data_IF_634424993730
#
_entry.id   IF_634424993730
#
_cell.length_a   1.000
_cell.length_b   1.000
_cell.length_c   1.000
_cell.angle_alpha   90.00
_cell.angle_beta   90.00
_cell.angle_gamma   90.00
#
_symmetry.space_group_name_H-M   'P 1'
#
loop_
_entity.id
_entity.type
_entity.pdbx_description
1 polymer ?
#
# COMPACT_ATOMS: atom_id res chain seq x y z
N UNK A 1 -24.88 -16.58 20.42
CA UNK A 1 -24.06 -15.72 19.31
C UNK A 1 -22.76 -15.50 19.12
N UNK A 2 -21.85 -16.24 18.95
CA UNK A 2 -20.39 -16.54 18.87
C UNK A 2 -19.52 -15.32 17.86
N UNK A 3 -18.97 -14.27 18.00
CA UNK A 3 -18.24 -13.26 16.70
C UNK A 3 -16.79 -14.06 16.86
N UNK A 4 -17.11 -14.04 15.05
CA UNK A 4 -16.12 -14.95 14.56
C UNK A 4 -14.86 -13.61 14.22
N UNK A 5 -13.72 -14.23 15.51
CA UNK A 5 -12.73 -13.46 15.77
C UNK A 5 -11.87 -13.59 14.51
N UNK A 6 -11.88 -12.95 13.00
CA UNK A 6 -11.24 -12.93 12.07
C UNK A 6 -9.37 -12.94 12.76
N UNK A 7 -8.76 -13.22 13.29
CA UNK A 7 -7.41 -13.35 13.88
C UNK A 7 -6.77 -14.45 14.34
N UNK A 8 -5.82 -15.47 13.32
CA UNK A 8 -5.20 -16.76 13.73
C UNK A 8 -4.23 -15.83 14.44
N UNK A 9 -3.78 -15.83 15.74
CA UNK A 9 -2.35 -15.51 16.39
C UNK A 9 -1.57 -16.40 15.74
N UNK A 10 -0.90 -16.01 14.68
CA UNK A 10 1.05 -16.37 14.27
C UNK A 10 1.29 -14.76 14.46
N UNK A 11 2.41 -15.54 14.78
CA UNK A 11 3.80 -14.29 14.63
C UNK A 11 4.23 -13.63 13.56
N UNK A 12 3.75 -12.46 12.83
CA UNK A 12 3.42 -12.00 11.45
C UNK A 12 2.45 -12.13 10.72
N UNK A 13 1.14 -12.54 11.76
CA UNK A 13 -0.37 -11.69 11.55
C UNK A 13 -0.32 -10.34 11.42
N UNK A 14 -1.02 -9.83 10.74
CA UNK A 14 -1.26 -8.28 10.64
C UNK A 14 -2.05 -8.01 11.72
N UNK A 15 -1.84 -7.08 12.64
CA UNK A 15 -2.28 -6.70 13.93
C UNK A 15 -3.93 -5.99 13.49
N UNK A 16 -4.64 -6.38 14.19
CA UNK A 16 -6.18 -5.39 13.67
C UNK A 16 -6.47 -3.91 13.45
N UNK A 17 -4.40 -3.35 13.44
CA UNK A 17 -4.50 -2.09 13.63
C UNK A 17 -3.83 -1.85 11.76
N UNK A 18 -3.48 -2.77 10.92
CA UNK A 18 -2.80 -3.15 10.09
C UNK A 18 -3.80 -3.69 9.32
N UNK A 19 -4.54 -4.76 9.45
CA UNK A 19 -6.23 -5.10 8.69
C UNK A 19 -7.22 -3.55 8.54
N UNK A 20 -7.32 -2.84 9.68
CA UNK A 20 -8.27 -1.40 9.60
C UNK A 20 -7.36 -0.33 8.71
N UNK A 21 -5.93 -0.64 8.61
CA UNK A 21 -5.83 0.41 7.62
C UNK A 21 -5.88 -0.10 6.08
N UNK A 22 -5.76 -1.35 5.76
CA UNK A 22 -5.77 -2.03 4.58
C UNK A 22 -7.24 -1.88 4.17
N UNK A 23 -8.25 -2.04 5.06
CA UNK A 23 -9.22 -1.74 4.66
C UNK A 23 -9.69 -0.43 4.44
N UNK A 24 -9.03 0.78 4.95
CA UNK A 24 -9.35 1.81 4.69
C UNK A 24 -8.24 2.29 3.25
N UNK A 25 -7.16 1.76 2.99
CA UNK A 25 -6.40 1.93 1.61
C UNK A 25 -7.68 1.28 0.62
N UNK A 26 -7.82 0.04 0.86
CA UNK A 26 -9.15 -0.74 -0.01
C UNK A 26 -10.36 0.55 -0.24
N UNK A 27 -10.97 0.77 0.90
CA UNK A 27 -12.03 1.30 0.59
C UNK A 27 -11.87 2.75 -0.18
N UNK A 28 -10.35 3.23 -0.35
CA UNK A 28 -11.05 4.50 -0.91
C UNK A 28 -10.20 4.15 -2.32
N UNK A 29 -9.50 3.47 -2.33
CA UNK A 29 -9.48 2.73 -3.67
C UNK A 29 -10.86 2.25 -4.80
N UNK A 30 -11.64 1.49 -4.15
CA UNK A 30 -12.66 1.65 -4.37
C UNK A 30 -13.68 2.17 -4.78
N UNK A 31 -13.53 3.55 -3.77
CA UNK A 31 -14.47 4.92 -3.99
C UNK A 31 -14.07 5.65 -5.26
N UNK A 32 -12.88 5.82 -5.46
CA UNK A 32 -12.19 6.68 -6.73
C UNK A 32 -11.77 5.96 -7.66
N UNK A 33 -12.56 5.07 -8.21
CA UNK A 33 -12.46 4.19 -8.90
C UNK A 33 -13.51 3.90 -9.92
N UNK A 34 -13.60 4.42 -11.05
CA UNK A 34 -14.47 3.99 -11.91
C UNK A 34 -14.81 2.58 -12.40
N UNK A 35 -13.46 1.95 -13.04
CA UNK A 35 -13.60 1.04 -13.26
C UNK A 35 -12.37 -0.29 -12.41
N UNK A 36 -12.20 -1.29 -12.61
CA UNK A 36 -12.26 -2.54 -11.82
C UNK A 36 -10.03 -2.15 -12.29
N UNK A 37 -10.01 -1.97 -13.51
CA UNK A 37 -8.15 -1.43 -13.60
C UNK A 37 -7.92 -0.29 -12.72
N UNK A 38 -8.57 0.70 -12.35
CA UNK A 38 -8.19 1.70 -11.62
C UNK A 38 -7.98 1.23 -10.22
N UNK A 39 -8.92 0.07 -9.93
CA UNK A 39 -8.97 -0.29 -8.50
C UNK A 39 -8.07 -1.12 -8.22
N UNK A 40 -7.38 -2.01 -9.44
CA UNK A 40 -6.30 -2.88 -9.68
C UNK A 40 -4.97 -2.11 -9.12
N UNK A 41 -5.12 -1.19 -10.18
CA UNK A 41 -3.46 0.04 -9.90
C UNK A 41 -3.61 0.52 -8.55
N UNK A 42 -4.65 1.09 -8.01
CA UNK A 42 -4.40 1.71 -6.96
C UNK A 42 -4.02 0.51 -5.62
N UNK A 43 -4.41 -0.87 -5.96
CA UNK A 43 -3.98 -1.82 -4.95
C UNK A 43 -2.46 -2.28 -5.12
N UNK A 44 -1.87 -1.97 -6.46
CA UNK A 44 -0.58 -2.42 -6.27
C UNK A 44 -0.04 -1.12 -5.85
N UNK A 45 -0.23 0.46 -5.89
CA UNK A 45 0.62 1.02 -5.37
C UNK A 45 0.34 1.41 -3.61
N UNK A 46 -0.85 0.99 -3.25
CA UNK A 46 -0.88 0.42 -2.01
C UNK A 46 0.02 -0.80 -1.30
N UNK A 47 0.29 -1.69 -2.18
CA UNK A 47 1.23 -2.88 -1.56
C UNK A 47 2.44 -2.62 -1.86
N UNK A 48 3.00 -1.68 -2.79
CA UNK A 48 4.28 -0.75 -3.02
C UNK A 48 4.57 -0.21 -2.35
N UNK A 49 3.47 1.12 -1.89
CA UNK A 49 4.34 1.81 -0.86
C UNK A 49 4.31 1.41 0.24
N UNK A 50 3.33 0.41 0.77
CA UNK A 50 3.83 0.08 2.17
C UNK A 50 5.13 -1.26 2.10
N UNK A 51 5.21 -1.78 1.10
CA UNK A 51 6.40 -2.67 1.08
C UNK A 51 7.92 -1.79 0.87
N UNK A 52 7.68 -0.36 0.49
CA UNK A 52 8.39 0.10 0.04
C UNK A 52 9.98 0.61 1.42
N UNK A 53 11.21 0.56 0.72
CA UNK A 53 12.21 1.05 1.84
C UNK A 53 13.10 1.63 1.44
N UNK A 54 13.97 2.45 1.97
CA UNK A 54 14.81 3.48 1.58
C UNK A 54 15.63 2.72 0.65
N UNK A 55 15.98 1.50 0.91
CA UNK A 55 17.25 0.96 -0.34
C UNK A 55 16.43 -0.18 -1.20
N UNK A 56 15.43 0.05 -1.09
CA UNK A 56 13.95 -0.15 -2.33
C UNK A 56 12.71 0.63 -2.39
N UNK A 57 13.08 1.60 -3.31
CA UNK A 57 11.43 2.92 -3.12
C UNK A 57 11.46 2.24 -4.33
N UNK A 58 9.71 1.58 -3.72
CA UNK A 58 8.78 1.15 -4.46
C UNK A 58 7.55 1.71 -4.64
N UNK A 59 7.60 3.33 -5.63
CA UNK A 59 6.83 4.37 -5.40
C UNK A 59 6.15 4.29 -7.34
N UNK A 60 6.88 3.41 -7.89
CA UNK A 60 6.15 3.59 -9.47
C UNK A 60 5.10 3.31 -9.80
N UNK A 61 4.30 3.03 -8.77
CA UNK A 61 2.42 2.61 -8.95
C UNK A 61 1.64 4.27 -8.16
N UNK A 62 2.59 5.37 -7.71
CA UNK A 62 2.11 6.26 -7.15
C UNK A 62 1.66 7.42 -8.08
N UNK A 63 0.91 8.26 -7.58
CA UNK A 63 0.62 9.72 -8.52
C UNK A 63 1.84 10.33 -8.20
N UNK A 64 2.33 11.17 -9.52
CA UNK A 64 3.56 12.35 -9.72
C UNK A 64 2.75 13.51 -9.82
N UNK A 65 3.99 14.44 -9.31
CA UNK A 65 3.60 15.92 -9.17
C UNK A 65 3.42 16.41 -7.87
N UNK A 66 3.60 17.47 -7.60
CA UNK A 66 3.72 18.74 -6.50
C UNK A 66 2.58 18.39 -5.91
N UNK A 67 1.13 18.04 -6.63
CA UNK A 67 0.44 17.40 -5.97
C UNK A 67 0.18 15.84 -5.07
N UNK A 68 1.02 15.41 -5.09
CA UNK A 68 1.25 13.89 -5.33
C UNK A 68 1.02 13.90 -3.47
N UNK A 69 0.10 13.12 -3.31
CA UNK A 69 0.12 12.60 -1.69
C UNK A 69 1.02 11.50 -1.10
N UNK A 70 1.99 11.19 -2.33
CA UNK A 70 2.99 10.40 -2.12
C UNK A 70 4.10 11.30 -1.41
N UNK A 71 4.34 10.69 -0.51
CA UNK A 71 6.10 11.69 0.01
C UNK A 71 7.15 11.88 -0.68
N UNK A 72 7.40 11.01 -1.40
CA UNK A 72 8.65 10.57 -1.84
C UNK A 72 8.02 11.03 -3.77
N UNK A 73 6.94 11.35 -4.43
CA UNK A 73 6.73 11.51 -5.76
C UNK A 73 6.67 12.86 -5.43
N UNK A 74 6.32 13.30 -4.33
CA UNK A 74 6.00 14.91 -4.22
C UNK A 74 7.49 15.22 -3.81
N UNK A 75 8.14 14.70 -3.33
CA UNK A 75 9.41 15.69 -2.76
C UNK A 75 10.46 15.34 -4.16
N UNK A 76 10.20 14.72 -5.00
CA UNK A 76 11.05 14.49 -6.29
C UNK A 76 10.66 15.43 -7.41
N UNK A 77 9.04 15.68 -7.38
CA UNK A 77 8.24 16.74 -8.09
C UNK A 77 9.13 18.41 -7.73
N UNK A 78 9.07 18.38 -6.68
CA UNK A 78 9.25 19.69 -6.10
C UNK A 78 10.92 19.42 -5.23
N UNK A 79 12.10 18.89 -6.49
CA UNK A 79 13.39 18.05 -6.40
C UNK A 79 14.04 18.59 -5.08
N UNK A 80 13.49 18.25 -3.86
CA UNK A 80 13.65 17.84 -2.79
C UNK A 80 14.15 16.59 -1.81
N UNK A 81 15.14 16.11 -1.37
CA UNK A 81 14.80 14.88 -0.77
C UNK A 81 14.07 14.63 0.27
N UNK A 82 13.09 13.37 -0.41
CA UNK A 82 12.05 12.62 0.02
C UNK A 82 11.76 11.99 1.84
N UNK A 83 13.26 11.59 2.24
CA UNK A 83 13.04 11.49 3.71
C UNK A 83 12.95 10.31 3.55
N UNK A 84 13.25 9.44 4.93
CA UNK A 84 13.29 7.79 5.08
C UNK A 84 11.92 7.45 5.16
N UNK A 85 11.87 6.16 4.96
CA UNK A 85 10.52 5.41 4.99
C UNK A 85 9.82 5.00 6.15
N UNK A 86 11.08 4.84 7.40
CA UNK A 86 10.57 4.64 8.75
C UNK A 86 9.81 5.78 9.31
N UNK A 87 9.47 7.26 8.98
CA UNK A 87 9.08 8.11 9.54
C UNK A 87 7.62 8.36 8.53
N UNK A 88 7.65 8.26 6.85
CA UNK A 88 6.81 8.56 6.09
C UNK A 88 5.57 7.05 5.91
N UNK A 89 5.84 5.70 5.92
CA UNK A 89 5.63 4.68 5.86
C UNK A 89 5.34 3.89 7.28
N UNK A 90 3.74 4.16 7.46
CA UNK A 90 3.08 4.19 8.80
C UNK A 90 2.85 2.37 8.56
N UNK A 91 2.70 1.94 7.63
CA UNK A 91 2.35 0.49 7.92
C UNK A 91 3.89 -0.36 6.70
N UNK A 92 4.16 -1.24 7.70
CA UNK A 92 5.56 -2.11 6.84
C UNK A 92 4.94 -3.33 6.17
N UNK A 93 5.00 -3.70 4.86
CA UNK A 93 4.45 -4.74 4.34
C UNK A 93 5.92 -5.78 4.43
N UNK A 94 5.35 -7.51 4.23
CA UNK A 94 6.32 -7.52 3.85
C UNK A 94 6.36 -8.20 2.02
N UNK A 95 7.05 -7.25 1.11
CA UNK A 95 6.26 -7.76 0.26
C UNK A 95 6.50 -9.50 -0.84
N UNK A 96 7.72 -9.97 -0.42
CA UNK A 96 7.74 -11.47 -0.85
C UNK A 96 7.18 -12.35 -0.06
N UNK A 97 6.44 -12.36 1.02
CA UNK A 97 4.98 -13.12 1.56
C UNK A 97 4.15 -12.71 0.84
N UNK A 98 3.15 -11.38 0.32
CA UNK A 98 2.46 -10.69 0.02
C UNK A 98 2.10 -10.81 -1.77
N UNK A 99 3.24 -10.74 -2.20
CA UNK A 99 3.22 -10.80 -3.88
C UNK A 99 3.03 -11.90 -4.70
N UNK A 100 3.20 -13.33 -4.26
CA UNK A 100 2.57 -14.40 -4.63
C UNK A 100 0.96 -14.37 -3.87
N UNK A 101 0.28 -13.79 -3.01
CA UNK A 101 -0.75 -13.81 -3.36
C UNK A 101 -1.54 -12.94 -3.70
N UNK A 102 -1.13 -11.93 -4.02
CA UNK A 102 -1.57 -11.04 -4.27
C UNK A 102 -1.64 -10.72 -5.94
N UNK A 103 -0.60 -11.24 -6.00
CA UNK A 103 -0.30 -11.16 -7.92
C UNK A 103 -1.84 -12.22 -8.89
N UNK A 104 -2.27 -13.18 -8.45
CA UNK A 104 -3.10 -13.87 -8.75
C UNK A 104 -4.34 -12.94 -9.19
N UNK A 105 -4.57 -11.85 -8.29
CA UNK A 105 -5.90 -10.81 -8.60
C UNK A 105 -5.48 -9.89 -8.76
N UNK A 106 -4.20 -9.26 -9.16
CA UNK A 106 -3.77 -8.22 -9.78
C UNK A 106 -2.88 -8.45 -10.83
N UNK A 107 -3.38 -9.48 -11.64
CA UNK A 107 -3.13 -9.54 -13.28
C UNK A 107 -3.94 -8.79 -14.08
N UNK A 108 -3.46 -7.99 -14.94
CA UNK A 108 -3.97 -7.47 -16.13
C UNK A 108 -3.41 -5.78 -15.69
N UNK A 109 -2.98 -5.05 -15.17
CA UNK A 109 -1.98 -3.68 -15.44
C UNK A 109 -0.93 -3.72 -16.13
#
# INVERSE_FOLDING_TARGET
MLGITLGRRQTGSPTDAAVKKLIIYYGRAILDSDIVESMKKALWTTLHHCCSTDDNPRHQFCPQGEDSLCFYENALACKEFPGDHKNHVHLKLDFDHLHPITSQYMTDC
#
